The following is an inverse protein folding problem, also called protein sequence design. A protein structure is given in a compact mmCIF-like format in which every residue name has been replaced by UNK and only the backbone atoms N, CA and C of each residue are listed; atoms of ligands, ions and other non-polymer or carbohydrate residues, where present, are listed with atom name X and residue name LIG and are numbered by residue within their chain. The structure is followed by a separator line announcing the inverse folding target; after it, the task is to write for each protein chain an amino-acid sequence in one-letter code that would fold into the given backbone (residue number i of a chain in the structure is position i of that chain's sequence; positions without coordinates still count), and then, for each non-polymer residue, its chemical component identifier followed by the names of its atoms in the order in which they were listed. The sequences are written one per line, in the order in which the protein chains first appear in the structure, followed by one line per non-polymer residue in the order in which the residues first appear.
data_IF_217636645216
#
_entry.id   IF_217636645216
#
_cell.length_a   1.000
_cell.length_b   1.000
_cell.length_c   1.000
_cell.angle_alpha   90.00
_cell.angle_beta   90.00
_cell.angle_gamma   90.00
#
_symmetry.space_group_name_H-M   'P 1'
#
loop_
_entity.id
_entity.type
_entity.pdbx_description
1 polymer ?
#
# COMPACT_ATOMS: atom_id res chain seq x y z
N UNK A 1 19.39 -9.33 13.78
CA UNK A 1 18.10 -9.17 14.52
C UNK A 1 17.97 -10.50 15.20
N UNK A 2 17.78 -9.85 16.45
CA UNK A 2 16.83 -11.70 17.37
C UNK A 2 15.50 -11.27 17.42
N UNK A 3 14.75 -10.94 16.38
CA UNK A 3 13.40 -10.82 16.69
C UNK A 3 12.62 -12.41 17.01
N UNK A 4 13.01 -13.58 16.90
CA UNK A 4 12.72 -14.83 17.52
C UNK A 4 12.92 -14.78 19.14
N UNK A 5 13.71 -14.26 19.62
CA UNK A 5 14.06 -13.97 20.83
C UNK A 5 13.46 -12.96 21.60
N UNK A 6 12.99 -11.91 20.83
CA UNK A 6 12.15 -10.97 21.69
C UNK A 6 10.75 -11.42 21.52
N UNK A 7 10.35 -12.14 20.86
CA UNK A 7 8.99 -12.76 20.15
C UNK A 7 8.44 -14.11 21.52
N UNK A 8 9.60 -15.12 22.23
CA UNK A 8 9.65 -15.91 22.98
C UNK A 8 9.64 -14.99 24.53
N UNK A 9 10.01 -14.22 24.66
CA UNK A 9 9.80 -12.94 25.76
C UNK A 9 8.44 -12.47 25.83
N UNK A 10 7.20 -12.74 25.04
CA UNK A 10 6.33 -11.90 24.92
C UNK A 10 5.14 -12.70 25.82
N UNK A 11 4.25 -12.39 26.55
CA UNK A 11 3.14 -12.90 27.06
C UNK A 11 2.07 -12.93 25.57
N UNK A 12 1.95 -14.10 25.47
CA UNK A 12 0.89 -14.01 24.28
C UNK A 12 -0.46 -13.52 24.30
N UNK A 13 -0.94 -13.71 25.98
CA UNK A 13 -2.20 -13.32 26.35
C UNK A 13 -2.37 -12.00 26.34
N UNK A 14 -1.36 -11.15 26.72
CA UNK A 14 -0.86 -9.86 26.50
C UNK A 14 -0.71 -9.32 25.61
N UNK A 15 -0.74 -9.66 24.08
CA UNK A 15 -0.26 -9.09 22.88
C UNK A 15 -0.64 -8.19 22.66
N UNK A 16 -0.36 -7.03 21.92
CA UNK A 16 -0.90 -5.54 21.85
C UNK A 16 -0.48 -5.54 20.48
N UNK A 17 -2.15 -4.62 19.32
CA UNK A 17 -1.11 -4.19 17.63
C UNK A 17 -1.01 -3.10 18.00
N UNK A 18 0.31 -2.63 17.60
CA UNK A 18 0.79 -1.18 17.40
C UNK A 18 1.12 -0.62 16.07
N UNK A 19 0.43 0.58 15.70
CA UNK A 19 0.83 1.06 14.34
C UNK A 19 1.16 2.83 13.95
N UNK A 20 1.54 3.04 13.13
CA UNK A 20 1.97 4.64 13.07
C UNK A 20 0.46 4.99 13.33
N UNK A 21 0.27 6.37 13.58
CA UNK A 21 -0.83 7.52 13.33
C UNK A 21 -1.29 8.19 11.97
N UNK A 22 -1.69 7.21 10.65
CA UNK A 22 -2.17 7.48 9.79
C UNK A 22 -2.58 6.09 8.83
N UNK A 23 -3.20 6.50 7.34
CA UNK A 23 -2.96 5.24 6.46
C UNK A 23 -4.22 4.73 6.58
N UNK A 24 -4.00 3.70 7.51
CA UNK A 24 -4.74 2.19 7.64
C UNK A 24 -4.60 2.39 8.93
N UNK A 25 -4.33 2.85 9.91
CA UNK A 25 -4.29 2.58 11.60
C UNK A 25 -5.33 2.24 12.01
N UNK A 26 -6.69 3.01 12.38
CA UNK A 26 -8.17 2.84 12.29
C UNK A 26 -8.36 1.46 11.99
N UNK A 27 -8.07 1.08 10.59
CA UNK A 27 -8.67 0.06 10.46
C UNK A 27 -8.27 -0.95 11.33
N UNK A 28 -6.74 -1.22 11.02
CA UNK A 28 -6.13 -1.68 12.04
C UNK A 28 -6.24 -2.48 13.49
N UNK A 29 -6.68 -0.81 14.18
CA UNK A 29 -7.13 -0.91 15.33
C UNK A 29 -8.53 -1.55 15.36
N UNK A 30 -9.26 -0.51 14.92
CA UNK A 30 -10.80 -1.33 14.79
C UNK A 30 -10.54 -2.97 15.12
N UNK A 31 -10.14 -3.67 13.95
CA UNK A 31 -10.00 -5.21 13.87
C UNK A 31 -9.04 -5.69 15.18
N UNK A 32 -8.32 -5.13 15.46
CA UNK A 32 -7.50 -5.65 16.72
C UNK A 32 -8.33 -5.97 18.13
N UNK A 33 -9.11 -4.80 17.62
CA UNK A 33 -10.30 -4.48 19.09
C UNK A 33 -11.58 -5.44 19.14
N UNK A 34 -11.42 -5.58 17.82
CA UNK A 34 -12.74 -7.32 17.45
C UNK A 34 -12.35 -8.71 17.94
N UNK A 35 -11.15 -8.85 17.86
CA UNK A 35 -10.28 -9.75 18.37
C UNK A 35 -9.96 -10.03 19.75
N UNK A 36 -10.31 -8.91 20.95
CA UNK A 36 -9.43 -8.70 21.98
C UNK A 36 -8.31 -8.09 22.41
N UNK A 37 -7.81 -7.61 21.36
CA UNK A 37 -6.14 -6.83 21.73
C UNK A 37 -6.50 -5.32 21.49
N UNK A 38 -5.14 -5.36 23.00
CA UNK A 38 -5.12 -4.00 23.30
C UNK A 38 -4.24 -3.29 22.30
N UNK A 39 -4.68 -2.08 21.13
CA UNK A 39 -4.08 -1.44 20.96
C UNK A 39 -3.23 -0.12 21.23
N UNK A 40 -2.19 0.00 20.67
CA UNK A 40 -1.50 1.21 20.54
C UNK A 40 -1.61 2.31 19.08
N UNK A 41 -1.43 3.23 19.22
CA UNK A 41 -1.23 4.45 18.29
C UNK A 41 0.07 5.05 18.25
N UNK A 42 0.72 5.42 17.42
CA UNK A 42 2.12 5.92 17.53
C UNK A 42 1.71 7.39 16.44
N UNK A 43 1.72 8.75 17.47
CA UNK A 43 1.44 9.87 16.70
C UNK A 43 2.12 10.90 16.42
N UNK A 44 2.52 11.38 15.26
CA UNK A 44 2.98 12.36 15.39
C UNK A 44 2.32 14.18 16.30
N UNK A 45 3.30 14.99 16.23
CA UNK A 45 2.47 16.00 16.81
C UNK A 45 1.94 16.98 15.98
N UNK A 46 0.73 17.67 15.78
CA UNK A 46 0.03 17.87 15.40
C UNK A 46 -1.03 17.37 14.45
N UNK A 47 -0.81 15.98 14.56
CA UNK A 47 -1.99 15.12 14.04
C UNK A 47 -2.35 13.73 14.71
N UNK A 48 -1.95 14.00 15.98
CA UNK A 48 -2.73 12.97 17.49
C UNK A 48 -4.19 13.01 17.40
N UNK A 49 -4.65 14.28 16.91
CA UNK A 49 -5.85 14.70 17.44
C UNK A 49 -7.29 13.47 17.17
N UNK A 50 -6.96 12.99 15.66
CA UNK A 50 -8.40 12.08 15.59
C UNK A 50 -8.24 10.87 16.78
N UNK A 51 -6.79 10.05 17.18
CA UNK A 51 -6.09 9.22 17.93
C UNK A 51 -6.41 9.39 19.41
N UNK A 52 -6.31 10.62 19.80
CA UNK A 52 -6.09 11.25 21.13
C UNK A 52 -7.89 11.54 21.78
N UNK A 53 -8.73 12.02 20.81
CA UNK A 53 -10.02 12.57 20.89
C UNK A 53 -10.79 11.55 20.05
N UNK A 54 -11.05 11.32 19.09
CA UNK A 54 -12.18 11.31 17.94
C UNK A 54 -12.61 9.74 18.31
N UNK A 55 -11.16 9.06 18.16
CA UNK A 55 -11.05 7.59 18.17
C UNK A 55 -10.58 6.56 19.35
N UNK A 56 -10.22 7.36 20.53
CA UNK A 56 -9.46 7.25 21.79
C UNK A 56 -10.53 6.52 22.25
N UNK A 57 -10.44 5.13 22.77
CA UNK A 57 -11.15 4.24 24.02
C UNK A 57 -11.24 5.00 25.31
N UNK A 58 -12.84 5.05 25.12
CA UNK A 58 -13.23 6.06 26.98
C UNK A 58 -14.63 5.41 26.63
N UNK A 59 -15.02 5.50 28.15
CA UNK A 59 -16.60 4.72 27.75
C UNK A 59 -17.63 4.09 27.01
N UNK A 60 -17.02 3.22 27.17
CA UNK A 60 -17.16 2.05 25.50
C UNK A 60 -17.16 2.30 24.52
N UNK A 61 -16.67 3.41 24.26
CA UNK A 61 -16.66 3.82 22.57
C UNK A 61 -15.08 4.07 22.63
N UNK A 62 -15.08 3.88 20.67
CA UNK A 62 -13.77 4.05 20.49
C UNK A 62 -12.81 2.48 20.10
N UNK A 63 -11.36 2.54 19.72
CA UNK A 63 -10.99 1.64 19.41
C UNK A 63 -9.41 1.36 19.56
N UNK A 64 -8.90 2.99 20.09
CA UNK A 64 -7.42 3.26 20.77
C UNK A 64 -7.35 3.81 21.92
N UNK A 65 -6.62 2.32 22.38
CA UNK A 65 -6.43 2.38 24.14
C UNK A 65 -5.30 2.57 24.86
N UNK A 66 -4.21 3.15 23.74
CA UNK A 66 -3.25 4.12 24.17
C UNK A 66 -2.33 4.52 22.81
N UNK A 67 -1.86 5.65 23.31
CA UNK A 67 -1.25 6.90 22.29
C UNK A 67 0.51 7.10 22.56
N UNK A 68 1.07 7.21 22.04
CA UNK A 68 2.46 7.55 22.19
C UNK A 68 2.73 8.67 21.09
N UNK A 69 2.72 9.92 21.80
CA UNK A 69 2.88 11.03 21.03
C UNK A 69 4.61 11.70 20.39
N UNK A 70 4.86 11.69 19.41
CA UNK A 70 6.65 11.75 19.08
C UNK A 70 6.27 13.11 18.03
N UNK A 71 7.90 13.51 18.20
CA UNK A 71 7.57 14.75 17.66
C UNK A 71 8.07 14.44 16.20
N UNK A 72 8.32 13.87 15.67
CA UNK A 72 8.30 13.05 14.21
C UNK A 72 8.01 11.29 14.32
N UNK A 73 7.36 11.14 12.93
CA UNK A 73 7.16 9.26 13.10
C UNK A 73 8.08 8.70 12.93
N UNK A 74 9.64 9.24 12.44
CA UNK A 74 11.30 8.53 12.79
C UNK A 74 11.59 8.61 13.96
N UNK A 75 11.18 8.94 14.78
CA UNK A 75 11.00 9.03 16.45
C UNK A 75 10.95 7.60 16.69
N UNK A 76 10.03 6.68 16.35
CA UNK A 76 9.77 5.28 16.19
C UNK A 76 10.84 4.45 16.44
N UNK A 77 11.94 4.90 15.75
CA UNK A 77 13.43 4.51 16.24
C UNK A 77 14.29 4.52 17.42
N UNK A 78 13.67 5.79 18.31
CA UNK A 78 14.64 5.92 19.60
C UNK A 78 14.20 4.78 20.02
N UNK A 79 15.27 4.23 21.02
CA UNK A 79 15.46 3.38 22.39
C UNK A 79 14.65 3.24 23.15
N UNK A 80 14.03 4.73 23.69
CA UNK A 80 13.17 4.89 24.57
C UNK A 80 11.43 4.28 23.70
N UNK A 81 10.95 4.50 22.81
CA UNK A 81 9.77 4.14 21.78
C UNK A 81 9.67 2.84 21.67
N UNK A 82 10.67 2.09 21.31
CA UNK A 82 11.00 0.94 21.02
C UNK A 82 10.82 0.04 22.23
N UNK A 83 11.52 0.00 23.36
CA UNK A 83 11.76 -0.30 25.07
C UNK A 83 10.42 -0.32 25.16
N UNK A 84 9.77 0.98 24.94
CA UNK A 84 7.96 0.66 25.81
C UNK A 84 7.73 -0.44 24.91
N UNK A 85 7.23 0.00 23.53
CA UNK A 85 6.12 -1.25 22.68
C UNK A 85 7.47 -2.65 23.03
N UNK A 86 8.10 -2.94 23.29
CA UNK A 86 8.35 -4.39 23.68
C UNK A 86 7.97 -4.47 25.44
N UNK A 87 8.40 -3.64 26.32
CA UNK A 87 7.36 -4.30 27.86
C UNK A 87 6.30 -4.46 27.53
N UNK A 88 5.48 -3.23 26.39
CA UNK A 88 4.17 -3.90 26.26
C UNK A 88 3.70 -4.95 25.42
N UNK A 89 4.56 -5.75 24.97
CA UNK A 89 4.36 -6.91 23.83
C UNK A 89 3.75 -6.37 22.63
N UNK A 90 4.47 -5.45 21.92
CA UNK A 90 3.49 -5.26 20.92
C UNK A 90 3.87 -5.65 19.52
N UNK A 91 3.16 -5.96 18.84
CA UNK A 91 3.19 -6.46 17.45
C UNK A 91 3.13 -5.41 16.55
N UNK A 92 4.02 -4.75 15.71
CA UNK A 92 4.14 -4.00 15.52
C UNK A 92 3.53 -3.98 13.52
N UNK A 93 2.14 -3.22 13.39
CA UNK A 93 1.51 -3.38 11.59
C UNK A 93 2.37 -2.33 10.87
N UNK A 94 3.03 -2.72 9.74
CA UNK A 94 3.67 -1.32 8.81
C UNK A 94 2.43 -1.32 7.64
N UNK A 95 2.62 -0.08 7.23
CA UNK A 95 1.69 0.18 6.68
C UNK A 95 2.81 1.53 5.78
N UNK A 96 2.32 2.15 4.76
CA UNK A 96 3.16 3.37 3.40
C UNK A 96 3.63 4.33 4.57
N UNK A 97 2.84 4.44 5.54
CA UNK A 97 3.84 5.69 6.37
C UNK A 97 5.19 5.24 6.85
N UNK A 98 5.56 3.82 7.32
CA UNK A 98 6.58 3.78 7.49
C UNK A 98 7.94 4.16 6.71
N UNK A 99 7.54 3.63 5.67
CA UNK A 99 8.50 3.58 4.20
C UNK A 99 8.86 4.98 4.09
N UNK A 100 7.24 5.66 4.03
CA UNK A 100 7.39 7.37 4.02
C UNK A 100 8.31 8.08 5.09
N UNK A 101 8.00 7.92 5.97
CA UNK A 101 8.10 8.75 7.26
C UNK A 101 9.65 8.13 7.93
N UNK A 102 10.23 7.07 8.14
CA UNK A 102 11.29 6.48 8.70
C UNK A 102 12.24 6.05 7.27
N UNK A 103 13.69 5.94 7.68
CA UNK A 103 14.22 5.45 6.87
C UNK A 103 14.57 3.52 6.96
N UNK A 104 13.84 3.38 5.74
CA UNK A 104 14.17 2.11 5.88
C UNK A 104 15.44 1.16 6.10
N UNK A 105 16.69 1.41 5.78
CA UNK A 105 17.58 0.82 6.39
C UNK A 105 17.92 1.16 7.69
N UNK A 106 17.43 1.54 8.74
CA UNK A 106 17.19 1.71 10.05
C UNK A 106 16.28 0.60 10.38
N UNK A 107 14.70 0.81 9.88
CA UNK A 107 13.93 -0.28 10.26
C UNK A 107 14.51 -1.71 10.03
N UNK A 108 14.92 -1.55 8.61
CA UNK A 108 15.59 -3.53 8.71
C UNK A 108 16.27 -3.80 9.19
N UNK A 109 17.11 -2.87 10.11
CA UNK A 109 18.67 -3.11 10.95
C UNK A 109 18.99 -2.47 12.21
N UNK A 110 17.38 -1.95 12.54
CA UNK A 110 17.54 -0.80 14.32
C UNK A 110 16.31 -1.17 14.89
N UNK A 111 15.28 -1.44 13.81
CA UNK A 111 14.09 -1.36 14.70
C UNK A 111 13.55 -2.86 15.15
N UNK A 112 14.26 -2.91 16.69
CA UNK A 112 13.68 -3.81 17.52
C UNK A 112 12.60 -4.25 18.04
N UNK A 113 11.94 -4.20 17.23
CA UNK A 113 9.76 -4.55 17.81
C UNK A 113 9.39 -5.13 16.35
N UNK A 114 8.58 -6.62 17.16
CA UNK A 114 8.35 -7.57 16.25
C UNK A 114 7.68 -6.93 15.45
N UNK A 115 7.50 -7.24 13.65
CA UNK A 115 7.20 -6.69 12.69
C UNK A 115 6.46 -7.19 12.04
N UNK A 116 4.66 -7.30 12.31
CA UNK A 116 4.20 -8.16 11.60
C UNK A 116 4.21 -7.87 9.66
N UNK A 117 3.85 -9.12 8.70
CA UNK A 117 4.48 -9.11 7.24
C UNK A 117 6.53 -9.33 7.33
N UNK A 118 6.79 -8.84 5.65
CA UNK A 118 8.10 -9.36 5.29
C UNK A 118 8.53 -7.63 5.72
N UNK A 119 9.48 -7.41 6.43
CA UNK A 119 10.23 -6.18 6.67
C UNK A 119 10.98 -5.61 5.27
N UNK A 120 11.38 -6.62 4.94
CA UNK A 120 12.24 -6.74 3.29
C UNK A 120 11.27 -6.40 2.02
N UNK A 121 9.95 -6.72 2.12
CA UNK A 121 9.15 -6.31 1.16
C UNK A 121 8.53 -5.20 1.49
N UNK A 122 8.65 -3.89 2.25
CA UNK A 122 8.58 -2.63 2.61
C UNK A 122 9.51 -1.84 1.72
N UNK A 123 10.91 -2.61 1.39
CA UNK A 123 12.19 -1.27 0.16
C UNK A 123 11.56 -1.83 -0.86
N UNK A 124 10.57 -3.07 -1.57
CA UNK A 124 10.80 -2.98 -2.68
C UNK A 124 9.28 -2.26 -3.12
N UNK A 125 8.75 -2.08 -2.50
CA UNK A 125 7.54 -0.80 -2.73
C UNK A 125 8.18 0.03 -3.41
N UNK A 126 9.52 0.75 -3.05
CA UNK A 126 10.81 1.99 -2.86
C UNK A 126 11.17 1.19 -4.61
N UNK A 127 11.17 2.69 -5.64
CA UNK A 127 10.70 2.71 -6.96
C UNK A 127 12.54 2.55 -7.42
N UNK A 128 13.39 3.20 -6.90
CA UNK A 128 14.92 3.37 -6.88
C UNK A 128 15.55 1.65 -6.16
N UNK A 129 14.67 1.35 -5.34
CA UNK A 129 15.40 -0.24 -5.00
C UNK A 129 15.53 -1.13 -5.66
N UNK A 130 16.65 -2.11 -5.61
CA UNK A 130 17.05 -3.10 -6.49
C UNK A 130 16.67 -4.64 -5.72
N UNK A 131 16.16 -5.38 -5.50
CA UNK A 131 14.95 -5.36 -6.42
C UNK A 131 14.06 -4.54 -5.75
N UNK A 132 13.24 -4.17 -6.51
CA UNK A 132 11.90 -3.52 -6.64
C UNK A 132 10.20 -4.10 -7.55
N UNK A 133 9.03 -3.31 -7.38
CA UNK A 133 7.89 -4.05 -7.92
C UNK A 133 8.26 -4.33 -8.83
N UNK A 134 8.76 -3.85 -10.19
CA UNK A 134 8.91 -4.28 -11.30
C UNK A 134 9.20 -5.59 -11.31
N UNK A 135 10.65 -5.39 -10.35
CA UNK A 135 11.25 -6.99 -10.26
C UNK A 135 10.79 -8.09 -9.99
N UNK A 136 9.88 -7.85 -9.10
CA UNK A 136 9.09 -8.67 -8.68
C UNK A 136 7.88 -9.17 -9.60
N UNK A 137 7.24 -8.70 -10.30
CA UNK A 137 6.38 -8.55 -11.05
C UNK A 137 6.68 -9.18 -12.33
N UNK A 138 7.77 -8.99 -12.94
CA UNK A 138 8.45 -9.61 -14.44
C UNK A 138 8.80 -11.11 -13.53
N UNK A 139 9.46 -11.50 -12.40
CA UNK A 139 9.67 -12.92 -11.99
C UNK A 139 8.05 -13.46 -11.90
N UNK A 140 7.23 -12.69 -11.33
CA UNK A 140 5.90 -13.24 -10.84
C UNK A 140 5.38 -13.59 -12.16
N UNK A 141 5.55 -13.65 -13.58
CA UNK A 141 5.01 -13.34 -14.97
C UNK A 141 3.70 -12.97 -15.11
N UNK A 142 3.66 -11.79 -14.06
CA UNK A 142 2.31 -10.96 -14.24
C UNK A 142 2.69 -9.73 -15.45
N UNK A 143 1.23 -9.83 -15.83
CA UNK A 143 1.49 -8.70 -17.07
C UNK A 143 1.38 -7.42 -16.64
N UNK A 144 2.08 -5.90 -16.70
CA UNK A 144 2.58 -4.99 -16.48
C UNK A 144 2.51 -4.41 -17.95
N UNK A 145 2.47 -2.79 -17.86
CA UNK A 145 2.49 -2.13 -19.11
C UNK A 145 3.88 -1.90 -19.66
N UNK A 146 4.17 -1.87 -20.75
CA UNK A 146 5.28 -1.72 -21.13
C UNK A 146 5.85 -0.85 -20.45
N UNK A 147 7.34 -0.67 -19.88
CA UNK A 147 7.89 0.25 -20.12
C UNK A 147 9.40 0.65 -20.91
N UNK A 148 9.46 1.69 -21.03
CA UNK A 148 10.35 2.39 -22.20
C UNK A 148 11.54 3.35 -21.56
N UNK A 149 12.50 2.32 -21.73
CA UNK A 149 13.75 3.03 -21.10
C UNK A 149 14.11 4.22 -22.03
N UNK A 150 13.59 4.41 -23.10
CA UNK A 150 14.40 5.29 -24.94
C UNK A 150 12.96 6.13 -25.17
N UNK A 151 12.69 7.32 -24.50
CA UNK A 151 11.77 8.04 -24.93
C UNK A 151 11.47 8.08 -26.66
N UNK A 152 12.56 8.31 -27.38
CA UNK A 152 12.62 7.99 -29.06
C UNK A 152 11.40 6.84 -29.64
N UNK A 153 11.75 5.58 -28.98
CA UNK A 153 10.50 4.74 -28.73
C UNK A 153 9.46 4.21 -28.57
N UNK A 154 8.65 5.69 -28.02
CA UNK A 154 7.41 5.66 -27.83
C UNK A 154 6.48 5.38 -28.73
N UNK A 155 5.50 4.42 -28.83
CA UNK A 155 5.42 3.95 -30.60
C UNK A 155 3.36 4.05 -29.74
N UNK A 156 3.01 4.64 -28.28
CA UNK A 156 1.69 4.60 -28.03
C UNK A 156 1.26 5.96 -27.21
N UNK A 157 0.28 5.89 -26.76
CA UNK A 157 -0.58 6.51 -25.47
C UNK A 157 0.84 6.11 -24.35
N UNK A 158 1.45 6.78 -22.93
CA UNK A 158 2.26 6.81 -21.97
C UNK A 158 2.04 7.72 -21.21
N UNK A 159 2.23 7.41 -20.23
CA UNK A 159 2.01 8.19 -18.96
C UNK A 159 3.45 8.42 -18.46
N UNK A 160 4.38 9.57 -18.36
CA UNK A 160 5.33 9.47 -17.82
C UNK A 160 4.74 10.34 -16.11
N UNK A 161 5.87 9.56 -15.29
CA UNK A 161 6.09 9.18 -13.60
C UNK A 161 6.58 10.05 -13.23
N UNK A 162 7.12 11.41 -13.53
CA UNK A 162 8.54 12.42 -13.22
C UNK A 162 8.01 12.81 -11.69
N UNK A 163 8.91 12.29 -10.49
CA UNK A 163 9.04 13.65 -9.02
C UNK A 163 8.76 14.50 -9.55
N UNK A 164 7.64 15.53 -8.56
CA UNK A 164 7.45 16.58 -8.07
C UNK A 164 8.75 17.46 -7.75
N UNK A 165 9.01 18.61 -8.09
CA UNK A 165 10.17 19.41 -8.05
C UNK A 165 9.87 19.87 -6.34
N UNK A 166 8.81 20.44 -6.13
CA UNK A 166 8.38 20.66 -4.12
C UNK A 166 8.19 19.55 -3.36
N UNK A 167 7.79 18.30 -3.59
CA UNK A 167 7.44 17.08 -3.05
C UNK A 167 7.66 15.92 -3.64
N UNK A 168 9.33 15.28 -3.70
CA UNK A 168 10.19 14.24 -4.13
C UNK A 168 8.96 12.71 -4.38
N UNK A 169 8.52 13.06 -3.21
CA UNK A 169 7.35 11.47 -2.95
C UNK A 169 5.96 11.80 -3.59
N UNK A 170 5.70 13.10 -4.33
CA UNK A 170 4.78 12.89 -4.91
C UNK A 170 5.15 12.68 -6.66
N UNK A 171 4.26 12.38 -7.53
CA UNK A 171 4.29 12.40 -8.79
C UNK A 171 3.95 13.79 -9.87
N UNK A 172 4.58 14.17 -10.63
CA UNK A 172 3.84 14.83 -11.94
C UNK A 172 3.44 13.74 -12.86
N UNK A 173 2.18 14.07 -13.70
CA UNK A 173 2.19 13.12 -14.36
C UNK A 173 1.88 13.69 -15.49
N UNK A 174 1.97 13.14 -17.08
CA UNK A 174 1.78 14.17 -17.86
C UNK A 174 1.69 12.52 -19.12
N UNK A 175 1.06 12.74 -19.76
CA UNK A 175 0.33 11.75 -21.18
C UNK A 175 1.18 12.43 -22.11
N UNK A 176 1.92 11.77 -22.99
CA UNK A 176 2.52 11.63 -24.47
C UNK A 176 2.04 10.28 -25.29
N UNK A 177 1.95 10.95 -26.52
CA UNK A 177 2.03 9.55 -27.62
C UNK A 177 3.19 9.06 -28.88
N UNK A 178 4.46 10.09 -28.41
CA UNK A 178 5.48 10.63 -29.37
C UNK A 178 6.19 10.43 -28.35
N UNK A 179 7.83 10.92 -29.50
CA UNK A 179 8.71 11.52 -28.80
C UNK A 179 8.36 13.24 -28.80
N UNK A 180 8.32 13.89 -30.16
CA UNK A 180 7.99 15.07 -29.65
C UNK A 180 7.24 15.58 -29.14
N UNK A 181 5.80 14.89 -28.51
CA UNK A 181 5.41 15.44 -27.48
C UNK A 181 5.69 15.12 -26.31
N UNK A 182 6.90 14.36 -25.89
CA UNK A 182 7.29 13.77 -24.57
C UNK A 182 8.43 14.66 -24.82
N UNK A 183 8.79 15.34 -25.39
CA UNK A 183 9.77 16.80 -25.77
C UNK A 183 9.19 18.15 -25.09
N UNK A 184 8.22 18.44 -25.78
CA UNK A 184 7.40 19.58 -25.51
C UNK A 184 6.64 19.62 -24.30
N UNK A 185 6.11 18.46 -23.60
CA UNK A 185 5.27 18.24 -22.31
C UNK A 185 6.85 18.09 -20.96
N UNK A 186 7.77 17.57 -21.62
CA UNK A 186 8.93 17.62 -20.30
C UNK A 186 9.38 19.33 -20.27
N UNK A 187 9.20 20.02 -21.56
CA UNK A 187 10.31 21.49 -21.62
C UNK A 187 8.89 22.34 -20.79
N UNK A 188 7.69 22.12 -20.66
CA UNK A 188 6.49 22.63 -19.77
C UNK A 188 6.18 22.45 -18.94
N UNK A 189 6.90 21.41 -18.42
CA UNK A 189 6.78 21.16 -16.92
C UNK A 189 7.85 21.61 -16.31
N UNK A 190 9.45 21.49 -16.85
CA UNK A 190 10.34 21.86 -16.18
C UNK A 190 9.92 23.43 -16.31
N UNK A 191 9.49 24.20 -17.43
CA UNK A 191 9.52 25.93 -17.14
C UNK A 191 8.47 26.16 -15.82
N UNK A 192 7.32 25.55 -15.67
CA UNK A 192 6.16 25.49 -14.61
C UNK A 192 6.88 25.33 -13.48
N UNK A 193 7.76 24.85 -13.03
CA UNK A 193 8.89 24.34 -11.71
C UNK A 193 7.87 23.32 -11.24
N UNK A 194 7.39 22.15 -11.87
CA UNK A 194 6.45 21.02 -11.58
C UNK A 194 7.44 20.31 -11.60
N UNK A 195 8.54 20.19 -12.29
CA UNK A 195 9.65 18.90 -12.11
C UNK A 195 10.97 19.42 -12.64
N UNK A 196 11.58 18.48 -12.26
CA UNK A 196 13.11 18.81 -12.23
C UNK A 196 13.64 18.50 -13.85
N UNK A 197 14.43 18.91 -14.65
CA UNK A 197 15.44 18.20 -15.54
C UNK A 197 16.02 16.93 -15.18
N UNK A 198 16.36 16.63 -14.31
CA UNK A 198 16.83 15.39 -13.78
C UNK A 198 16.07 14.19 -13.53
N UNK A 199 14.51 14.90 -12.93
CA UNK A 199 13.50 13.91 -12.27
C UNK A 199 12.64 13.67 -14.12
N UNK A 200 12.87 14.25 -15.21
CA UNK A 200 12.59 14.08 -16.28
C UNK A 200 13.55 13.03 -16.76
N UNK A 201 14.85 13.03 -16.62
CA UNK A 201 15.58 11.98 -17.11
C UNK A 201 15.75 11.02 -16.50
N UNK A 202 15.40 10.43 -15.13
CA UNK A 202 15.54 9.60 -14.15
C UNK A 202 13.79 8.73 -14.55
N UNK A 203 12.71 9.46 -15.05
CA UNK A 203 11.31 9.03 -14.74
C UNK A 203 11.55 7.60 -14.99
N UNK A 204 9.96 7.40 -15.06
CA UNK A 204 9.41 5.45 -15.57
C UNK A 204 8.53 5.78 -16.70
N UNK A 205 8.44 5.72 -18.02
CA UNK A 205 7.73 5.95 -18.92
C UNK A 205 7.28 4.38 -18.78
N UNK A 206 5.34 4.63 -19.20
CA UNK A 206 4.95 3.81 -19.01
C UNK A 206 4.04 3.53 -20.20
N UNK A 207 3.38 2.48 -20.97
CA UNK A 207 2.12 2.45 -21.73
C UNK A 207 0.78 2.86 -20.53
N UNK A 208 0.12 3.63 -20.97
CA UNK A 208 -1.29 4.34 -20.90
C UNK A 208 -1.97 3.18 -20.60
N UNK A 209 -2.80 2.55 -19.47
CA UNK A 209 -3.18 1.32 -19.40
C UNK A 209 -5.25 2.11 -19.30
N UNK A 210 -5.53 1.46 -20.73
CA UNK A 210 -6.96 2.31 -20.80
C UNK A 210 -8.15 1.42 -20.69
N UNK A 211 -8.38 1.11 -19.22
CA UNK A 211 -9.10 0.40 -18.44
C UNK A 211 -10.00 0.45 -17.22
N UNK A 212 -10.98 -0.33 -16.84
CA UNK A 212 -11.34 -0.24 -15.27
C UNK A 212 -10.57 -0.10 -14.43
N UNK A 213 -10.41 0.89 -13.70
CA UNK A 213 -9.43 0.58 -12.78
C UNK A 213 -9.38 -0.22 -11.73
N UNK A 214 -8.77 -0.93 -11.06
CA UNK A 214 -9.41 -1.57 -9.87
C UNK A 214 -8.10 -1.92 -8.82
N UNK A 215 -7.82 -2.14 -7.74
CA UNK A 215 -6.74 -2.74 -6.93
C UNK A 215 -7.78 -4.09 -6.30
N UNK A 216 -6.81 -4.88 -6.72
CA UNK A 216 -7.31 -6.23 -5.71
C UNK A 216 -6.48 -6.41 -4.86
N UNK A 217 -7.43 -6.65 -3.88
CA UNK A 217 -6.87 -6.51 -2.06
C UNK A 217 -6.44 -7.99 -1.82
N UNK A 218 -5.49 -8.92 -1.67
CA UNK A 218 -5.36 -10.08 -1.05
C UNK A 218 -4.51 -10.29 0.22
N UNK A 219 -4.67 -11.45 0.75
CA UNK A 219 -3.95 -11.71 1.82
C UNK A 219 -3.46 -13.34 2.08
N UNK A 220 -2.37 -13.20 2.25
CA UNK A 220 -1.52 -14.90 2.23
C UNK A 220 -1.30 -15.13 3.46
N UNK A 221 -1.66 -16.25 4.12
CA UNK A 221 -1.46 -16.74 5.25
C UNK A 221 -0.21 -17.81 5.16
N UNK A 222 1.17 -17.54 5.93
CA UNK A 222 2.18 -18.39 6.11
C UNK A 222 1.74 -19.51 6.94
N UNK A 223 0.98 -19.69 7.97
CA UNK A 223 0.31 -20.57 9.17
C UNK A 223 -0.31 -21.76 8.11
N UNK A 224 -0.71 -21.49 6.84
CA UNK A 224 -1.64 -22.79 6.25
C UNK A 224 -2.06 -22.54 4.85
N UNK A 225 -0.58 -21.54 4.01
CA UNK A 225 -0.25 -21.40 3.32
C UNK A 225 -1.35 -20.81 2.16
N UNK A 226 -2.69 -20.35 2.65
CA UNK A 226 -3.69 -20.07 1.72
C UNK A 226 -3.91 -18.25 1.72
N UNK A 227 -4.33 -17.97 0.21
CA UNK A 227 -4.24 -16.91 -0.51
C UNK A 227 -5.77 -16.77 -0.64
N UNK A 228 -6.57 -15.40 0.13
CA UNK A 228 -7.29 -15.11 -0.11
C UNK A 228 -7.83 -13.29 -0.18
N UNK A 229 -8.58 -13.44 -1.50
CA UNK A 229 -9.25 -12.14 -2.03
C UNK A 229 -9.97 -11.38 -0.68
N UNK A 230 -9.31 -10.64 -0.27
CA UNK A 230 -10.49 -10.01 0.71
C UNK A 230 -10.81 -8.75 0.58
N UNK A 231 -10.75 -7.80 -0.87
CA UNK A 231 -11.86 -7.14 -0.99
C UNK A 231 -11.24 -6.42 -2.60
N UNK A 232 -12.03 -5.88 -3.39
CA UNK A 232 -11.55 -4.69 -4.08
C UNK A 232 -11.79 -3.28 -4.13
N UNK A 233 -11.20 -2.36 -4.68
CA UNK A 233 -11.94 -1.15 -4.34
C UNK A 233 -10.77 -0.18 -5.62
N UNK A 234 -11.06 0.98 -6.16
CA UNK A 234 -10.53 1.87 -6.60
C UNK A 234 -10.34 3.13 -6.09
N UNK A 235 -9.08 3.84 -6.71
CA UNK A 235 -8.55 5.01 -5.96
C UNK A 235 -10.00 6.47 -6.38
N UNK A 236 -9.83 7.13 -5.10
CA UNK A 236 -10.53 8.02 -5.78
C UNK A 236 -9.54 9.31 -5.43
N UNK A 237 -9.73 10.27 -6.54
CA UNK A 237 -8.15 11.03 -7.31
C UNK A 237 -8.63 12.80 -7.19
N UNK A 238 -8.06 13.81 -6.82
CA UNK A 238 -7.52 14.99 -6.85
C UNK A 238 -6.69 15.43 -7.68
N UNK A 239 -7.11 16.71 -8.57
CA UNK A 239 -8.10 16.85 -8.84
C UNK A 239 -8.86 16.13 -9.86
N UNK A 240 -8.40 15.10 -10.82
CA UNK A 240 -8.66 14.43 -12.17
C UNK A 240 -10.92 14.30 -12.36
N UNK A 241 -10.54 13.93 -10.61
CA UNK A 241 -12.47 13.79 -10.52
C UNK A 241 -13.57 14.52 -10.43
N UNK A 242 -12.74 15.94 -10.30
CA UNK A 242 -13.27 17.09 -10.16
C UNK A 242 -13.67 17.49 -11.64
N UNK A 243 -12.15 17.92 -12.79
CA UNK A 243 -12.12 18.07 -13.76
C UNK A 243 -12.67 16.64 -14.89
N UNK A 244 -13.23 15.71 -14.70
CA UNK A 244 -13.93 14.57 -15.56
C UNK A 244 -15.57 14.97 -15.24
N UNK A 245 -16.02 16.11 -13.93
CA UNK A 245 -17.49 16.35 -13.81
C UNK A 245 -17.46 17.64 -14.47
N UNK A 246 -16.51 18.43 -15.56
CA UNK A 246 -17.00 19.37 -15.91
C UNK A 246 -17.81 19.08 -17.39
N UNK A 247 -18.40 19.89 -18.07
CA UNK A 247 -18.91 19.60 -19.61
C UNK A 247 -17.39 19.58 -20.13
N UNK A 248 -17.23 18.84 -21.61
CA UNK A 248 -16.30 18.82 -22.44
C UNK A 248 -15.82 20.20 -23.06
N UNK A 249 -16.45 21.18 -23.39
CA UNK A 249 -16.07 22.61 -23.14
C UNK A 249 -15.34 22.76 -22.51
N UNK A 250 -15.74 23.33 -21.14
CA UNK A 250 -14.94 23.68 -19.78
C UNK A 250 -13.86 23.01 -19.29
N UNK A 251 -13.43 21.69 -19.63
CA UNK A 251 -12.64 21.19 -19.10
C UNK A 251 -11.39 21.85 -20.04
N UNK A 252 -11.03 22.14 -21.50
CA UNK A 252 -10.77 22.64 -22.20
C UNK A 252 -10.20 24.05 -21.85
N UNK A 253 -11.27 24.85 -21.39
CA UNK A 253 -10.73 25.81 -20.83
C UNK A 253 -10.16 25.59 -19.28
N UNK A 254 -10.55 24.74 -18.48
CA UNK A 254 -10.08 25.01 -17.34
C UNK A 254 -8.91 23.82 -17.24
N UNK A 255 -8.18 23.53 -18.28
CA UNK A 255 -7.02 22.70 -18.46
C UNK A 255 -5.93 23.94 -18.62
N UNK A 256 -6.30 25.20 -19.35
CA UNK A 256 -5.32 26.38 -19.66
C UNK A 256 -4.72 27.32 -18.19
N UNK A 257 -5.37 26.84 -16.91
CA UNK A 257 -5.18 27.78 -15.61
C UNK A 257 -5.08 26.15 -14.36
N UNK A 258 -4.86 25.05 -14.53
CA UNK A 258 -5.15 23.49 -13.90
C UNK A 258 -4.63 22.82 -14.90
N UNK A 259 -3.66 22.06 -13.96
CA UNK A 259 -2.99 21.12 -14.19
C UNK A 259 -3.64 19.97 -13.51
N UNK A 260 -3.77 18.89 -14.29
CA UNK A 260 -4.72 17.96 -13.77
C UNK A 260 -3.55 16.92 -12.75
N UNK A 261 -3.83 16.64 -11.46
CA UNK A 261 -3.12 15.47 -10.35
C UNK A 261 -4.23 14.57 -10.44
N UNK A 262 -3.22 13.59 -9.92
CA UNK A 262 -4.10 11.99 -9.25
C UNK A 262 -3.67 11.56 -8.32
N UNK A 263 -3.43 12.63 -7.18
CA UNK A 263 -3.05 12.73 -5.99
C UNK A 263 -4.48 11.96 -5.15
N UNK A 264 -3.87 11.10 -4.31
CA UNK A 264 -5.37 10.18 -3.62
C UNK A 264 -5.75 10.66 -2.64
N UNK A 265 -6.85 10.66 -2.53
CA UNK A 265 -8.19 11.58 -1.56
C UNK A 265 -8.95 10.39 -0.93
N UNK A 266 -9.04 8.98 -1.73
CA UNK A 266 -10.02 8.45 -0.50
C UNK A 266 -10.34 7.14 -1.82
N UNK A 267 -10.92 6.17 -1.47
CA UNK A 267 -11.55 4.85 -2.54
C UNK A 267 -12.68 4.53 -2.67
N UNK A 268 -13.32 4.51 -3.39
CA UNK A 268 -14.50 3.35 -3.89
C UNK A 268 -14.85 2.25 -3.64
N UNK A 269 -14.78 1.59 -2.86
CA UNK A 269 -15.26 0.37 -2.88
C UNK A 269 -16.36 -0.26 -4.45
N UNK A 270 -15.64 -1.22 -5.45
CA UNK A 270 -16.17 -1.93 -6.58
C UNK A 270 -16.25 -3.33 -6.64
N UNK A 271 -17.19 -3.74 -7.26
CA UNK A 271 -16.36 -5.33 -7.62
C UNK A 271 -16.62 -5.29 -8.99
N UNK A 272 -15.90 -6.37 -9.24
CA UNK A 272 -15.36 -7.01 -10.51
C UNK A 272 -16.61 -8.15 -11.17
N UNK A 273 -16.18 -8.68 -12.17
CA UNK A 273 -17.39 -9.55 -13.03
C UNK A 273 -16.86 -10.85 -12.53
N UNK A 274 -17.44 -11.44 -11.97
CA UNK A 274 -17.36 -12.65 -11.27
C UNK A 274 -16.25 -14.05 -12.11
N UNK A 275 -16.83 -14.01 -13.38
CA UNK A 275 -15.45 -14.50 -14.40
C UNK A 275 -14.24 -14.37 -14.58
N UNK A 276 -14.36 -13.07 -13.75
CA UNK A 276 -12.55 -12.33 -13.88
C UNK A 276 -12.19 -13.46 -12.46
N UNK A 277 -12.75 -13.56 -11.32
CA UNK A 277 -12.32 -14.51 -10.42
C UNK A 277 -11.10 -15.54 -10.56
N UNK A 278 -10.97 -16.40 -11.31
CA UNK A 278 -10.14 -17.13 -11.60
C UNK A 278 -8.63 -16.46 -11.83
N UNK A 279 -8.89 -15.64 -13.16
CA UNK A 279 -7.74 -15.11 -13.14
C UNK A 279 -6.96 -13.78 -12.27
N UNK A 280 -7.73 -13.72 -11.23
CA UNK A 280 -7.75 -12.59 -10.18
C UNK A 280 -6.87 -13.59 -8.96
N UNK A 281 -7.34 -14.83 -8.84
CA UNK A 281 -6.75 -15.56 -8.11
C UNK A 281 -4.89 -15.91 -8.49
N UNK A 282 -5.38 -16.18 -9.79
CA UNK A 282 -4.06 -16.78 -10.14
C UNK A 282 -2.77 -15.96 -10.59
N UNK A 283 -3.70 -14.19 -10.33
CA UNK A 283 -2.35 -13.45 -9.98
C UNK A 283 -1.56 -13.04 -8.61
N UNK A 284 -2.36 -13.46 -7.97
CA UNK A 284 -2.34 -13.68 -6.15
C UNK A 284 -1.12 -14.61 -6.17
N UNK A 285 -1.47 -15.96 -6.87
CA UNK A 285 -0.68 -17.35 -6.46
C UNK A 285 0.91 -16.36 -7.16
N UNK A 286 0.37 -16.31 -8.32
CA UNK A 286 1.66 -15.85 -9.38
C UNK A 286 2.94 -15.03 -8.33
N UNK A 287 2.27 -13.48 -7.87
CA UNK A 287 3.03 -12.91 -6.72
C UNK A 287 3.46 -13.59 -5.38
N UNK A 288 2.87 -14.39 -5.23
CA UNK A 288 3.26 -15.24 -4.21
C UNK A 288 4.28 -15.71 -4.31
N UNK A 289 4.32 -16.95 -5.23
CA UNK A 289 5.60 -17.69 -5.74
C UNK A 289 6.66 -16.37 -6.68
N UNK A 290 6.55 -15.39 -6.94
CA UNK A 290 7.67 -14.32 -7.52
C UNK A 290 8.15 -13.63 -6.53
N UNK A 291 7.39 -13.68 -5.05
CA UNK A 291 8.19 -13.06 -4.31
C UNK A 291 9.13 -13.82 -3.40
N UNK A 292 8.58 -15.05 -3.12
CA UNK A 292 9.35 -15.96 -3.00
C UNK A 292 11.11 -16.34 -3.46
N UNK A 293 10.63 -15.89 -4.83
CA UNK A 293 12.27 -16.34 -6.22
C UNK A 293 12.91 -14.58 -5.78
N UNK A 294 12.25 -13.88 -4.56
CA UNK A 294 12.96 -12.68 -4.62
C UNK A 294 13.69 -12.38 -3.42
N UNK A 295 12.96 -13.02 -2.30
CA UNK A 295 13.19 -12.56 -0.87
C UNK A 295 12.38 -13.85 0.05
N UNK A 296 13.65 -13.86 0.66
CA UNK A 296 13.17 -15.29 1.80
C UNK A 296 12.23 -14.23 3.15
N UNK A 297 11.08 -14.94 3.61
CA UNK A 297 10.29 -16.30 3.28
C UNK A 297 9.28 -15.48 2.13
N UNK A 298 9.23 -14.55 1.08
CA UNK A 298 8.21 -14.11 0.68
C UNK A 298 7.63 -13.09 0.63
N UNK A 299 6.17 -13.14 0.60
CA UNK A 299 4.99 -12.05 1.21
C UNK A 299 4.21 -12.37 2.11
N UNK A 300 4.21 -12.03 3.00
CA UNK A 300 3.17 -12.12 4.71
C UNK A 300 2.00 -11.41 4.61
N UNK A 301 1.38 -12.33 4.90
CA UNK A 301 -0.32 -11.56 5.45
C UNK A 301 -1.03 -10.73 4.23
N UNK A 302 -0.85 -8.76 4.42
CA UNK A 302 -1.65 -8.13 3.51
C UNK A 302 -0.80 -7.87 2.00
N UNK A 303 -1.28 -8.12 0.91
CA UNK A 303 -0.68 -7.51 -0.37
C UNK A 303 -1.38 -6.85 -1.34
N UNK A 304 -1.53 -5.91 -2.23
CA UNK A 304 -2.34 -5.45 -3.40
C UNK A 304 -1.87 -5.35 -4.73
N UNK A 305 -2.61 -5.77 -5.52
CA UNK A 305 -2.28 -5.87 -7.17
C UNK A 305 -2.79 -5.26 -7.73
N UNK A 306 -2.78 -3.71 -7.84
CA UNK A 306 -3.12 -2.29 -8.54
C UNK A 306 -3.08 -2.40 -10.10
N UNK A 307 -4.27 -2.03 -10.30
CA UNK A 307 -4.32 -2.58 -11.97
C UNK A 307 -5.64 -2.06 -12.37
N UNK A 308 -5.90 -2.64 -13.89
CA UNK A 308 -6.89 -2.02 -15.05
C UNK A 308 -7.37 -3.33 -15.39
N UNK A 309 -8.78 -3.39 -15.85
CA UNK A 309 -9.57 -4.35 -16.41
C UNK A 309 -9.83 -3.57 -17.94
N UNK A 310 -9.12 -4.55 -18.66
CA UNK A 310 -8.74 -3.93 -20.21
C UNK A 310 -9.82 -4.89 -21.21
N UNK A 311 -9.83 -4.38 -21.97
CA UNK A 311 -10.77 -5.17 -23.83
C UNK A 311 -9.60 -5.01 -24.27
N UNK A 312 -9.08 -6.63 -25.05
CA UNK A 312 -8.25 -6.52 -26.00
C UNK A 312 -8.82 -7.51 -26.56
N UNK A 313 -8.58 -8.03 -28.04
CA UNK A 313 -9.08 -8.31 -28.68
C UNK A 313 -11.00 -9.25 -28.16
N UNK A 314 -10.98 -8.48 -28.09
CA UNK A 314 -12.80 -8.93 -27.26
C UNK A 314 -12.37 -9.17 -25.90
N UNK A 315 -11.72 -9.11 -25.55
CA UNK A 315 -11.73 -10.31 -23.88
C UNK A 315 -11.19 -9.41 -22.91
N UNK A 316 -11.66 -9.32 -21.86
CA UNK A 316 -10.96 -8.95 -20.48
C UNK A 316 -9.94 -9.27 -20.23
N UNK A 317 -8.91 -8.68 -20.14
CA UNK A 317 -7.46 -9.18 -19.04
C UNK A 317 -7.30 -8.00 -18.11
N UNK A 318 -6.18 -8.27 -17.62
CA UNK A 318 -5.90 -7.55 -16.05
C UNK A 318 -4.09 -7.07 -16.63
N UNK A 319 -4.24 -6.11 -15.84
CA UNK A 319 -2.35 -5.38 -16.42
C UNK A 319 -2.90 -4.63 -14.69
N UNK A 320 -1.33 -5.06 -14.31
CA UNK A 320 -1.09 -4.45 -12.77
C UNK A 320 0.13 -3.99 -13.31
N UNK A 321 -0.17 -2.27 -12.95
CA UNK A 321 0.61 -1.12 -12.98
C UNK A 321 1.63 -0.89 -11.52
N UNK A 322 0.90 -1.00 -9.79
CA UNK A 322 1.44 -0.83 -8.88
C UNK A 322 1.13 -1.50 -8.10
N UNK A 323 1.88 -1.78 -7.04
CA UNK A 323 1.80 -2.66 -6.00
C UNK A 323 1.98 -2.28 -4.39
N UNK A 324 1.31 -3.04 -3.61
CA UNK A 324 1.54 -2.93 -2.27
C UNK A 324 2.09 -4.22 -1.84
N UNK A 325 2.85 -4.25 -1.05
CA UNK A 325 3.53 -5.54 -0.12
C UNK A 325 3.06 -5.59 1.22
N UNK A 326 2.29 -4.73 2.18
CA UNK A 326 1.45 -4.48 3.29
C UNK A 326 0.06 -4.10 3.39
N UNK A 327 -0.35 -3.76 4.18
CA UNK A 327 -1.97 -3.27 4.11
C UNK A 327 -2.26 -2.33 3.46
N UNK A 328 -2.27 -1.98 2.14
CA UNK A 328 -2.96 -0.83 0.82
C UNK A 328 -4.10 -0.20 1.92
N UNK A 329 -4.01 1.02 1.30
CA UNK A 329 -4.65 2.10 1.94
C UNK A 329 -6.42 1.88 1.59
N UNK A 330 -6.59 0.98 1.41
CA UNK A 330 -8.05 0.27 0.99
C UNK A 330 -9.18 0.17 2.35
N UNK A 331 -9.91 0.58 2.72
CA UNK A 331 -10.90 0.73 3.98
C UNK A 331 -11.89 0.44 3.33
N UNK A 332 -11.88 0.44 2.10
CA UNK A 332 -13.32 -0.29 0.93
C UNK A 332 -13.30 -1.54 1.15
N UNK A 333 -12.48 -2.69 1.33
CA UNK A 333 -12.40 -3.86 0.92
C UNK A 333 -13.55 -4.28 1.37
N UNK A 334 -13.77 -4.02 2.93
CA UNK A 334 -15.18 -4.74 4.05
C UNK A 334 -16.78 -4.81 3.28
N UNK A 335 -16.42 -3.44 2.12
CA UNK A 335 -17.56 -3.24 1.70
C UNK A 335 -18.18 -4.29 0.06
N UNK A 336 -17.30 -5.22 0.17
CA UNK A 336 -17.89 -6.08 -1.27
C UNK A 336 -17.35 -7.20 -0.70
N UNK A 337 -18.32 -8.29 -1.00
CA UNK A 337 -18.88 -9.55 -1.16
C UNK A 337 -17.68 -10.64 -0.77
N UNK A 338 -16.72 -10.48 -1.33
CA UNK A 338 -15.29 -11.68 -1.42
C UNK A 338 -14.82 -11.94 -0.09
N UNK A 339 -14.44 -11.49 1.36
CA UNK A 339 -14.54 -11.77 2.58
C UNK A 339 -15.61 -12.21 3.27
N UNK A 340 -16.49 -11.66 2.99
CA UNK A 340 -17.82 -12.32 3.07
C UNK A 340 -18.16 -14.05 2.88
N UNK A 341 -18.15 -14.07 1.80
CA UNK A 341 -17.83 -15.51 0.91
C UNK A 341 -17.31 -16.66 1.61
N UNK A 342 -15.60 -16.10 2.55
CA UNK A 342 -15.20 -17.02 3.44
C UNK A 342 -15.26 -17.27 4.98
N UNK A 343 -15.79 -16.19 5.08
CA UNK A 343 -16.22 -15.64 6.46
C UNK A 343 -17.54 -15.73 7.25
N UNK A 344 -18.44 -15.55 6.15
CA UNK A 344 -19.79 -15.76 6.40
C UNK A 344 -20.26 -14.30 6.69
N UNK A 345 -19.36 -13.24 7.29
CA UNK A 345 -19.41 -11.89 7.13
C UNK A 345 -18.61 -11.26 6.59
N UNK A 346 -18.78 -9.56 6.58
CA UNK A 346 -18.08 -8.45 5.92
C UNK A 346 -16.36 -8.53 6.82
N UNK A 347 -15.44 -9.35 6.54
CA UNK A 347 -14.13 -8.63 7.33
C UNK A 347 -13.35 -7.51 6.66
N UNK A 348 -12.66 -6.89 7.10
CA UNK A 348 -11.60 -5.43 7.21
C UNK A 348 -10.36 -6.63 7.18
N UNK A 349 -9.07 -5.90 6.52
CA UNK A 349 -7.61 -5.71 6.32
C UNK A 349 -7.13 -6.33 7.61
N UNK A 350 -7.39 -5.20 8.41
CA UNK A 350 -6.87 -4.95 9.62
C UNK A 350 -7.76 -6.06 10.75
N UNK A 351 -9.04 -6.31 10.68
CA UNK A 351 -9.45 -7.79 11.32
C UNK A 351 -9.12 -9.17 10.53
N UNK A 352 -8.55 -8.76 9.37
CA UNK A 352 -7.46 -10.77 8.66
C UNK A 352 -6.54 -10.63 9.07
N UNK A 353 -5.81 -9.10 9.70
CA UNK A 353 -4.03 -9.09 10.38
C UNK A 353 -4.68 -9.79 11.84
N UNK A 354 -5.41 -9.32 12.81
CA UNK A 354 -5.77 -9.64 13.74
C UNK A 354 -6.16 -10.77 14.32
N UNK A 355 -7.04 -11.22 13.66
CA UNK A 355 -7.35 -12.93 13.05
C UNK A 355 -6.13 -13.89 12.37
N UNK A 356 -4.98 -13.39 12.05
CA UNK A 356 -3.90 -14.25 11.65
C UNK A 356 -3.28 -14.34 13.27
N UNK A 357 -3.02 -12.85 13.60
CA UNK A 357 -2.09 -12.84 14.57
C UNK A 357 -2.72 -13.76 15.75
N UNK A 358 -3.94 -13.77 15.95
CA UNK A 358 -5.15 -15.02 16.98
C UNK A 358 -4.73 -16.09 17.03
N UNK A 359 -4.53 -16.49 15.74
CA UNK A 359 -4.20 -18.18 15.28
C UNK A 359 -2.85 -18.49 15.57
N UNK A 360 -1.97 -17.37 14.97
CA UNK A 360 -0.28 -17.94 15.04
C UNK A 360 -0.22 -17.54 16.49
N UNK A 361 -0.50 -17.17 17.46
CA UNK A 361 -0.36 -16.77 18.62
C UNK A 361 -0.89 -18.46 19.53
N UNK A 362 -1.61 -18.70 19.24
CA UNK A 362 -2.53 -19.74 19.74
C UNK A 362 -1.43 -21.04 19.43
N UNK A 363 -1.03 -20.81 18.19
CA UNK A 363 -0.77 -22.25 17.75
C UNK A 363 1.30 -21.96 18.03
N UNK A 364 1.71 -21.66 18.85
CA UNK A 364 3.16 -20.65 19.44
C UNK A 364 3.97 -20.25 18.46
N UNK A 365 3.54 -19.79 16.69
CA UNK A 365 4.34 -19.72 16.05
C UNK A 365 4.26 -18.60 15.72
N UNK A 366 4.50 -17.65 16.23
CA UNK A 366 4.52 -15.85 15.83
C UNK A 366 5.39 -15.53 14.90
N UNK A 367 7.07 -16.51 14.74
CA UNK A 367 8.20 -16.06 14.31
C UNK A 367 7.91 -16.56 12.41
N UNK A 368 6.63 -17.08 12.38
CA UNK A 368 5.95 -17.24 10.95
C UNK A 368 5.66 -16.23 10.26
N UNK A 369 4.95 -15.23 11.09
CA UNK A 369 4.63 -13.77 10.19
C UNK A 369 5.13 -12.23 11.15
N UNK A 370 6.10 -12.38 11.92
CA UNK A 370 6.01 -11.53 12.42
C UNK A 370 8.22 -11.23 12.28
N UNK A 371 8.76 -10.55 11.30
CA UNK A 371 10.06 -10.37 11.02
C UNK A 371 10.83 -9.46 11.89
#
# INVERSE_FOLDING_TARGET
MNIPRILNAYDPRRLRIATLGGHSALDICRGAKIHGFRTTVIAERGREKPYTTYYRAKDGRGIIDEVIVVKKFADILKKTVQERLRNDNALFIPHRYLAVYCDLSAIEKKFMVPLFGSRMALRFEERTASPNQYTVLQKSGIRMPKIFKNPRTIDRLVIVKAAEAKRSYERAFFLCANFKQYQEKSREFIEQKITTPEAVRNTVIEEYIVGAQVNFNFFYSPLNGKLELIGTDMRRQTNIDGLLRLPVPLQYEALQFITPKYIETGHIAVTVKESLLGKIFTLGEKFIRGMKKVSTPGIIGPFALQGAVVTEDNKEDIVIFDVSMRIPGSPGTMFTPYSAYTYGAPISYGERIALEIKNTAAAGRLDRICT
#
